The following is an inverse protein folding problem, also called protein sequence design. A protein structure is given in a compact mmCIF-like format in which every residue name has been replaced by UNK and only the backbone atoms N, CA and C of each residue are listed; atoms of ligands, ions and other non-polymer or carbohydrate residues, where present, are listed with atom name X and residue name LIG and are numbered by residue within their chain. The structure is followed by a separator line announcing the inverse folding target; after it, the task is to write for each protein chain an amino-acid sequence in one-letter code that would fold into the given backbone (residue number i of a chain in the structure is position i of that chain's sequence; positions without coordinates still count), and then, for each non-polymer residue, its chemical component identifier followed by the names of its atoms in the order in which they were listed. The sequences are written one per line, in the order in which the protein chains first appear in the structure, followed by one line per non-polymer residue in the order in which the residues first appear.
data_IF_586594277709
#
_entry.id   IF_586594277709
#
_cell.length_a   1.000
_cell.length_b   1.000
_cell.length_c   1.000
_cell.angle_alpha   90.00
_cell.angle_beta   90.00
_cell.angle_gamma   90.00
#
_symmetry.space_group_name_H-M   'P 1'
#
loop_
_entity.id
_entity.type
_entity.pdbx_description
1 polymer ?
#
# COMPACT_ATOMS: atom_id res chain seq x y z
N UNK A 1 32.93 -43.18 -31.14
CA UNK A 1 31.63 -42.93 -31.97
C UNK A 1 30.45 -42.07 -30.52
N UNK A 2 29.75 -41.08 -31.08
CA UNK A 2 29.55 -39.71 -30.33
C UNK A 2 28.36 -39.95 -29.33
N UNK A 3 28.70 -39.73 -27.86
CA UNK A 3 28.25 -39.42 -26.71
C UNK A 3 27.03 -38.97 -26.79
N UNK A 4 26.26 -39.62 -25.70
CA UNK A 4 24.55 -38.99 -25.69
C UNK A 4 24.72 -38.38 -24.26
N UNK A 5 24.23 -36.70 -24.38
CA UNK A 5 24.54 -35.94 -23.33
C UNK A 5 23.10 -35.04 -23.76
N UNK A 6 22.24 -35.58 -23.22
CA UNK A 6 20.89 -34.51 -23.78
C UNK A 6 19.84 -34.81 -22.41
N UNK A 7 20.39 -34.80 -21.25
CA UNK A 7 20.03 -34.95 -20.37
C UNK A 7 20.07 -33.98 -18.86
N UNK A 8 20.84 -32.69 -18.90
CA UNK A 8 21.36 -31.84 -18.32
C UNK A 8 20.65 -30.39 -18.43
N UNK A 9 20.44 -30.25 -19.60
CA UNK A 9 19.57 -28.72 -19.90
C UNK A 9 18.26 -28.72 -19.28
N UNK A 10 17.79 -29.64 -19.09
CA UNK A 10 16.51 -29.58 -18.53
C UNK A 10 15.63 -29.30 -16.99
N UNK A 11 16.68 -29.44 -16.11
CA UNK A 11 16.72 -29.21 -14.71
C UNK A 11 17.40 -28.12 -14.46
N UNK A 12 18.44 -27.40 -15.25
CA UNK A 12 19.07 -26.25 -14.91
C UNK A 12 18.33 -25.03 -15.33
N UNK A 13 16.99 -25.44 -16.01
CA UNK A 13 16.35 -24.03 -16.95
C UNK A 13 14.83 -24.32 -15.35
N UNK A 14 14.54 -25.85 -15.15
CA UNK A 14 13.34 -25.53 -14.50
C UNK A 14 13.70 -24.81 -12.74
N UNK A 15 15.22 -25.14 -12.48
CA UNK A 15 16.19 -24.44 -11.22
C UNK A 15 16.45 -22.87 -11.24
N UNK A 16 16.12 -22.20 -12.37
CA UNK A 16 16.45 -20.75 -12.57
C UNK A 16 14.83 -20.80 -12.44
N UNK A 17 14.05 -20.83 -13.78
CA UNK A 17 12.81 -20.57 -13.29
C UNK A 17 11.97 -20.88 -12.10
N UNK A 18 12.18 -21.64 -11.06
CA UNK A 18 11.88 -22.28 -9.55
C UNK A 18 12.49 -20.85 -8.98
N UNK A 19 13.96 -20.52 -9.10
CA UNK A 19 14.64 -19.67 -8.70
C UNK A 19 13.82 -17.80 -9.11
N UNK A 20 13.41 -17.90 -10.34
CA UNK A 20 12.95 -16.67 -10.88
C UNK A 20 11.51 -16.37 -10.37
N UNK A 21 10.75 -17.61 -9.89
CA UNK A 21 9.07 -17.73 -8.92
C UNK A 21 9.37 -17.50 -7.42
N UNK A 22 10.93 -17.29 -7.30
CA UNK A 22 10.90 -17.28 -5.80
C UNK A 22 11.14 -15.64 -5.34
N UNK A 23 11.74 -14.81 -6.21
CA UNK A 23 12.04 -13.60 -6.02
C UNK A 23 11.05 -13.02 -4.90
N UNK A 24 11.30 -13.05 -3.71
CA UNK A 24 10.34 -12.35 -2.50
C UNK A 24 10.21 -10.87 -3.58
N UNK A 25 8.79 -10.87 -3.44
CA UNK A 25 8.28 -10.07 -4.22
C UNK A 25 7.84 -8.56 -3.25
N UNK A 26 9.24 -7.84 -2.47
CA UNK A 26 9.19 -7.10 -1.62
C UNK A 26 8.25 -5.59 -2.22
N UNK A 27 7.51 -4.74 -1.70
CA UNK A 27 7.28 -3.68 -2.41
C UNK A 27 7.86 -2.70 -3.01
N UNK A 28 7.97 -1.73 -3.67
CA UNK A 28 8.89 -0.78 -3.91
C UNK A 28 8.33 0.28 -3.25
N UNK A 29 9.00 0.84 -2.79
CA UNK A 29 8.52 2.07 -1.66
C UNK A 29 9.33 3.41 -1.96
N UNK A 30 8.90 5.01 -2.44
CA UNK A 30 9.63 6.27 -2.09
C UNK A 30 8.42 6.92 -2.04
N UNK A 31 8.68 8.15 -1.50
CA UNK A 31 8.20 9.20 -0.68
C UNK A 31 8.70 10.23 -2.06
N UNK A 32 7.40 11.06 -2.38
CA UNK A 32 7.44 11.95 -3.46
C UNK A 32 7.13 13.46 -2.52
N UNK A 33 8.47 13.67 -2.32
CA UNK A 33 8.19 15.29 -1.59
C UNK A 33 7.66 16.38 -2.16
N UNK A 34 7.41 16.55 -3.66
CA UNK A 34 6.65 17.46 -4.07
C UNK A 34 5.20 17.30 -3.75
N UNK A 35 4.68 16.22 -4.35
CA UNK A 35 3.18 15.84 -3.48
C UNK A 35 2.80 15.10 -2.07
N UNK A 36 4.13 15.18 -1.51
CA UNK A 36 4.40 15.02 0.51
C UNK A 36 3.29 13.48 0.21
N UNK A 37 3.78 12.67 -0.59
CA UNK A 37 2.88 11.62 -1.06
C UNK A 37 3.82 10.47 -0.65
N UNK A 38 3.35 9.41 0.50
CA UNK A 38 4.40 7.87 0.48
C UNK A 38 3.76 6.91 -0.94
N UNK A 39 4.55 6.44 -1.54
CA UNK A 39 4.21 5.66 -2.70
C UNK A 39 4.30 4.27 -2.01
N UNK A 40 3.60 3.32 -2.27
CA UNK A 40 3.84 1.86 -1.83
C UNK A 40 3.10 0.89 -3.06
N UNK A 41 4.49 0.68 -4.00
CA UNK A 41 3.68 -0.24 -5.41
C UNK A 41 4.67 -1.75 -5.04
N UNK A 42 2.79 -2.79 -5.37
CA UNK A 42 3.46 -4.37 -5.09
C UNK A 42 3.42 -4.35 -6.27
N UNK A 43 3.86 -5.39 -6.98
CA UNK A 43 3.51 -6.02 -8.53
C UNK A 43 3.52 -7.79 -8.01
N UNK A 44 2.86 -8.07 -9.38
CA UNK A 44 3.55 -9.69 -9.48
C UNK A 44 2.50 -10.39 -8.61
N UNK A 45 2.98 -11.86 -7.71
CA UNK A 45 2.62 -12.89 -6.97
C UNK A 45 3.06 -12.57 -5.81
N UNK A 46 2.52 -12.22 -4.61
CA UNK A 46 3.18 -11.74 -3.20
C UNK A 46 2.82 -12.72 -2.59
N UNK A 47 3.84 -14.12 -1.33
CA UNK A 47 3.58 -14.54 -0.90
C UNK A 47 2.99 -14.07 0.44
N UNK A 48 2.38 -14.80 1.61
CA UNK A 48 1.86 -14.63 2.71
C UNK A 48 3.00 -13.46 3.61
N UNK A 49 3.80 -14.42 3.45
CA UNK A 49 5.19 -14.22 4.27
C UNK A 49 5.85 -12.79 3.68
N UNK A 50 5.97 -12.53 2.10
CA UNK A 50 6.09 -11.67 1.91
C UNK A 50 5.31 -10.06 1.95
N UNK A 51 3.90 -10.43 2.51
CA UNK A 51 3.15 -9.42 2.68
C UNK A 51 3.26 -8.56 4.20
N UNK A 52 3.43 -9.44 5.25
CA UNK A 52 3.77 -9.27 6.54
C UNK A 52 5.66 -8.84 6.57
N UNK A 53 6.54 -9.12 5.30
CA UNK A 53 8.08 -8.97 5.52
C UNK A 53 8.05 -7.05 5.21
N UNK A 54 7.07 -7.09 3.99
CA UNK A 54 7.12 -5.69 3.09
C UNK A 54 6.44 -4.82 4.52
N UNK A 55 4.82 -5.25 4.74
CA UNK A 55 4.57 -3.91 5.84
C UNK A 55 5.46 -3.78 6.68
N UNK A 56 6.31 -4.54 7.31
CA UNK A 56 7.14 -4.33 8.70
C UNK A 56 8.53 -2.88 8.12
N UNK A 57 8.57 -3.15 6.63
CA UNK A 57 9.65 -2.25 5.67
C UNK A 57 8.65 -1.05 5.69
N UNK A 58 7.53 -1.16 5.54
CA UNK A 58 6.50 0.06 5.40
C UNK A 58 6.72 1.03 6.45
N UNK A 59 6.36 0.42 7.75
CA UNK A 59 6.36 0.74 8.93
C UNK A 59 7.85 1.25 9.33
N UNK A 60 8.54 0.82 9.11
CA UNK A 60 10.33 1.46 9.19
C UNK A 60 10.45 2.94 8.60
N UNK A 61 9.82 3.13 7.19
CA UNK A 61 9.97 4.20 6.43
C UNK A 61 8.77 5.48 7.22
N UNK A 62 7.63 4.77 7.87
CA UNK A 62 6.69 5.39 8.56
C UNK A 62 7.41 5.93 10.12
N UNK A 63 7.99 5.41 10.17
CA UNK A 63 8.64 6.16 12.00
C UNK A 63 9.50 7.56 11.46
N UNK A 64 9.99 7.27 10.37
CA UNK A 64 10.80 8.35 9.74
C UNK A 64 10.25 9.37 8.94
N UNK A 65 9.57 8.99 8.38
CA UNK A 65 9.08 10.22 7.59
C UNK A 65 7.76 10.87 7.88
N UNK A 66 6.75 9.65 8.46
CA UNK A 66 5.16 10.17 9.36
C UNK A 66 4.66 10.74 8.24
N UNK A 67 3.87 10.00 6.64
CA UNK A 67 3.74 10.74 5.90
C UNK A 67 2.00 10.94 5.78
N UNK A 68 1.28 11.68 5.94
CA UNK A 68 -0.01 11.89 6.16
C UNK A 68 -0.96 11.03 4.61
N UNK A 69 -0.46 11.42 3.68
CA UNK A 69 -0.91 10.94 2.24
C UNK A 69 0.07 9.69 1.79
N UNK A 70 -0.86 8.64 1.42
CA UNK A 70 -0.43 7.49 0.96
C UNK A 70 -0.66 6.92 -0.36
N UNK A 71 -0.20 6.27 -1.22
CA UNK A 71 -0.48 5.78 -2.64
C UNK A 71 -0.25 4.57 -2.53
N UNK A 72 -1.18 3.72 -2.48
CA UNK A 72 -0.70 2.11 -2.33
C UNK A 72 -1.44 1.33 -4.37
N UNK A 73 -0.15 1.05 -5.18
CA UNK A 73 -0.54 0.86 -6.00
C UNK A 73 -0.55 -0.49 -6.18
N UNK A 74 -1.71 -1.31 -6.41
CA UNK A 74 -1.90 -2.76 -6.23
C UNK A 74 -2.40 -3.53 -7.71
N UNK A 75 -1.86 -2.60 -8.77
CA UNK A 75 -2.58 -2.20 -10.22
C UNK A 75 -1.57 -3.94 -10.91
N UNK A 76 -0.27 -3.95 -10.26
CA UNK A 76 0.49 -4.81 -11.15
C UNK A 76 0.10 -6.31 -10.05
N UNK A 77 -0.58 -6.39 -9.08
CA UNK A 77 -0.58 -7.60 -8.29
C UNK A 77 -1.91 -8.59 -8.68
N UNK A 78 -1.51 -9.57 -8.76
CA UNK A 78 -2.03 -10.91 -9.15
C UNK A 78 -3.84 -10.93 -8.78
N UNK A 79 -3.02 -11.28 -7.19
CA UNK A 79 -4.46 -11.39 -6.03
C UNK A 79 -3.87 -11.01 -4.97
N UNK A 80 -5.39 -10.22 -4.00
CA UNK A 80 -5.37 -9.75 -2.99
C UNK A 80 -6.70 -10.89 -2.24
N UNK A 81 -5.11 -11.14 -1.40
CA UNK A 81 -6.65 -12.28 -0.73
C UNK A 81 -7.14 -11.48 1.02
N UNK A 82 -8.00 -12.30 1.48
CA UNK A 82 -8.78 -10.88 2.46
C UNK A 82 -8.38 -11.83 3.78
N UNK A 83 -7.53 -12.58 3.83
CA UNK A 83 -6.78 -12.46 5.12
C UNK A 83 -5.78 -11.86 5.19
N UNK A 84 -5.16 -10.86 4.29
CA UNK A 84 -3.71 -10.27 4.29
C UNK A 84 -4.56 -9.14 4.19
N UNK A 85 -5.94 -8.53 3.91
CA UNK A 85 -6.31 -7.27 3.95
C UNK A 85 -6.81 -7.38 5.51
N UNK A 86 -7.00 -8.17 5.84
CA UNK A 86 -7.70 -8.05 7.55
C UNK A 86 -6.54 -7.88 8.60
N UNK A 87 -5.61 -9.04 8.01
CA UNK A 87 -4.14 -8.69 9.07
C UNK A 87 -3.45 -7.06 8.60
N UNK A 88 -3.37 -6.67 7.78
CA UNK A 88 -3.17 -4.67 7.46
C UNK A 88 -4.28 -4.00 7.91
N UNK A 89 -5.75 -4.30 7.68
CA UNK A 89 -6.49 -2.98 8.95
C UNK A 89 -6.31 -3.50 9.99
N UNK A 90 -5.95 -4.72 10.45
CA UNK A 90 -5.96 -4.78 12.59
C UNK A 90 -4.74 -4.65 12.49
N UNK A 91 -3.45 -5.13 12.27
CA UNK A 91 -2.29 -4.73 13.22
C UNK A 91 -1.32 -3.40 12.37
N UNK A 92 -1.14 -3.14 11.16
CA UNK A 92 -0.62 -2.27 10.41
C UNK A 92 -1.57 -0.77 10.78
N UNK A 93 -2.64 -0.59 9.87
CA UNK A 93 -3.06 0.62 10.34
C UNK A 93 -2.66 1.69 11.34
N UNK A 94 -3.42 0.66 12.38
CA UNK A 94 -3.65 1.12 14.15
C UNK A 94 -2.03 1.56 14.34
N UNK A 95 -0.91 0.51 13.78
CA UNK A 95 0.22 1.26 14.20
C UNK A 95 0.57 2.44 13.27
N UNK A 96 0.77 2.27 12.03
CA UNK A 96 0.30 3.35 11.14
C UNK A 96 -0.22 4.82 11.90
N UNK A 97 -1.55 5.50 12.15
CA UNK A 97 -1.89 6.06 12.43
C UNK A 97 -1.39 6.78 14.29
N UNK A 98 -0.81 5.66 14.94
CA UNK A 98 -0.43 6.01 16.13
C UNK A 98 1.23 6.34 16.09
N UNK A 99 1.79 6.10 15.34
CA UNK A 99 3.29 6.65 14.66
C UNK A 99 3.13 8.00 14.55
N UNK A 100 2.27 8.51 13.03
CA UNK A 100 2.19 9.52 12.72
C UNK A 100 1.24 10.49 13.99
N UNK A 101 -0.18 9.83 14.58
CA UNK A 101 -0.14 11.19 15.41
C UNK A 101 -1.15 11.66 15.03
N UNK A 102 -1.60 12.04 13.26
CA UNK A 102 -2.50 12.77 13.56
C UNK A 102 -3.30 12.23 11.93
N UNK A 103 -4.24 12.22 11.35
CA UNK A 103 -5.47 11.66 10.18
C UNK A 103 -4.65 11.44 8.94
N UNK A 104 -4.49 10.15 8.13
CA UNK A 104 -3.88 9.60 7.75
C UNK A 104 -5.01 8.85 6.21
N UNK A 105 -4.72 9.75 4.93
CA UNK A 105 -5.30 9.56 4.04
C UNK A 105 -4.34 8.53 3.09
N UNK A 106 -5.46 7.18 2.33
CA UNK A 106 -4.84 6.21 1.58
C UNK A 106 -5.76 6.00 0.55
N UNK A 107 -4.96 6.29 -0.47
CA UNK A 107 -5.59 6.03 -2.18
C UNK A 107 -5.36 4.96 -2.47
N UNK A 108 -6.18 3.84 -3.31
CA UNK A 108 -5.52 2.03 -3.20
C UNK A 108 -5.68 2.32 -4.92
N UNK A 109 -5.09 2.17 -5.31
CA UNK A 109 -5.09 2.15 -7.09
C UNK A 109 -5.58 0.42 -7.03
N UNK A 110 -6.34 -0.20 -8.10
CA UNK A 110 -6.31 -1.43 -7.48
C UNK A 110 -6.66 -1.95 -9.45
N UNK A 111 -6.25 -2.64 -10.23
CA UNK A 111 -6.43 -3.35 -11.07
C UNK A 111 -8.01 -3.80 -11.42
N UNK A 112 -8.34 -3.17 -12.49
CA UNK A 112 -10.44 -3.50 -13.02
C UNK A 112 -10.62 -4.76 -12.82
N UNK A 113 -9.63 -5.86 -12.81
CA UNK A 113 -9.98 -7.42 -12.64
C UNK A 113 -10.85 -7.92 -11.32
N UNK A 114 -9.95 -6.62 -10.31
CA UNK A 114 -9.71 -6.85 -8.60
C UNK A 114 -11.10 -5.99 -7.89
N UNK A 115 -11.27 -4.78 -8.98
CA UNK A 115 -11.67 -3.92 -8.62
C UNK A 115 -13.68 -3.89 -8.24
N UNK A 116 -14.41 -5.32 -8.97
CA UNK A 116 -15.23 -5.65 -8.65
C UNK A 116 -15.75 -6.59 -7.10
N UNK A 117 -14.23 -7.27 -7.03
CA UNK A 117 -14.36 -8.22 -5.80
C UNK A 117 -13.88 -7.57 -4.45
N UNK A 118 -13.23 -6.21 -4.70
CA UNK A 118 -13.12 -5.81 -3.23
C UNK A 118 -13.68 -4.78 -3.01
N UNK A 119 -14.65 -4.14 -4.00
CA UNK A 119 -15.25 -3.21 -3.14
C UNK A 119 -16.71 -3.34 -2.60
N UNK A 120 -16.72 -4.69 -2.30
CA UNK A 120 -18.18 -4.84 -1.49
C UNK A 120 -18.15 -4.78 0.06
N UNK A 121 -16.52 -5.01 0.13
CA UNK A 121 -15.82 -5.41 1.21
C UNK A 121 -14.92 -4.15 2.27
N UNK A 122 -14.76 -3.24 1.37
CA UNK A 122 -14.11 -2.09 1.83
C UNK A 122 -14.28 -0.72 1.52
N UNK A 123 -15.72 -0.54 1.06
CA UNK A 123 -15.70 0.71 1.00
C UNK A 123 -16.33 1.39 1.87
N UNK A 124 -15.49 2.08 2.41
CA UNK A 124 -15.89 3.30 3.72
C UNK A 124 -15.44 3.13 5.08
N UNK A 125 -14.74 2.35 5.36
CA UNK A 125 -13.92 1.77 6.96
C UNK A 125 -13.33 2.90 7.13
N UNK A 126 -14.06 4.12 7.57
CA UNK A 126 -13.39 5.06 8.64
C UNK A 126 -12.67 4.00 9.47
N UNK A 127 -11.26 4.28 9.49
CA UNK A 127 -10.77 3.44 11.17
C UNK A 127 -10.19 4.84 11.72
N UNK A 128 -10.82 4.07 12.98
CA UNK A 128 -10.84 6.17 14.47
C UNK A 128 -9.23 4.70 15.28
N UNK A 129 -8.50 5.67 15.38
CA UNK A 129 -7.38 5.62 16.62
C UNK A 129 -7.41 6.45 17.46
N UNK A 130 -7.99 6.71 18.68
CA UNK A 130 -8.89 8.03 19.77
C UNK A 130 -9.10 8.86 18.84
N UNK A 131 -8.28 9.95 18.60
CA UNK A 131 -9.13 11.12 18.30
C UNK A 131 -8.23 11.47 16.23
N UNK A 132 -7.35 10.55 15.84
CA UNK A 132 -7.01 10.29 14.50
C UNK A 132 -7.99 9.21 13.67
N UNK A 133 -8.38 10.14 12.17
CA UNK A 133 -8.59 8.92 11.13
C UNK A 133 -8.07 8.71 10.17
N UNK A 134 -8.22 7.77 9.81
CA UNK A 134 -7.51 6.78 8.67
C UNK A 134 -8.88 6.79 7.55
N UNK A 135 -8.67 7.46 6.27
CA UNK A 135 -9.69 7.66 5.38
C UNK A 135 -9.26 6.79 4.40
N UNK A 136 -9.59 5.61 3.56
CA UNK A 136 -9.44 5.10 2.37
C UNK A 136 -10.58 5.23 1.85
N UNK A 137 -9.65 5.67 0.15
CA UNK A 137 -10.90 5.32 -1.14
C UNK A 137 -9.31 4.73 -1.95
N UNK A 138 -10.60 3.91 -2.97
CA UNK A 138 -9.93 3.35 -4.00
C UNK A 138 -10.35 3.47 -5.27
N UNK A 139 -9.42 3.47 -6.48
CA UNK A 139 -9.19 4.18 -7.81
C UNK A 139 -8.78 3.23 -8.95
N UNK A 140 -8.83 3.68 -9.92
CA UNK A 140 -9.12 2.72 -10.98
C UNK A 140 -7.32 3.54 -11.48
N UNK A 141 -6.89 4.73 -11.95
CA UNK A 141 -5.72 5.49 -12.02
C UNK A 141 -5.07 6.62 -11.11
N UNK A 142 -4.09 6.60 -11.52
CA UNK A 142 -2.81 7.23 -9.91
C UNK A 142 -3.55 8.21 -9.91
N UNK A 143 -3.53 9.19 -10.97
CA UNK A 143 -3.71 10.44 -11.07
C UNK A 143 -5.18 10.84 -10.44
N UNK A 144 -6.24 10.28 -10.41
CA UNK A 144 -6.94 10.45 -10.16
C UNK A 144 -7.07 10.14 -8.11
N UNK A 145 -6.53 9.01 -7.60
CA UNK A 145 -5.92 8.53 -6.12
C UNK A 145 -4.99 10.04 -5.76
N UNK A 146 -3.62 10.74 -6.62
CA UNK A 146 -3.50 12.06 -6.07
C UNK A 146 -4.24 13.47 -6.25
N UNK A 147 -5.39 13.30 -7.10
CA UNK A 147 -6.02 14.44 -6.69
C UNK A 147 -6.93 14.48 -5.52
N UNK A 148 -7.51 13.24 -5.19
CA UNK A 148 -8.23 13.09 -4.20
C UNK A 148 -7.36 13.49 -3.01
N UNK A 149 -6.41 12.69 -3.02
CA UNK A 149 -5.28 13.11 -1.18
C UNK A 149 -4.64 14.37 -1.67
N UNK A 150 -4.78 15.13 -2.62
CA UNK A 150 -4.08 16.41 -2.17
C UNK A 150 -4.96 17.33 -1.78
N UNK A 151 -6.71 16.89 -2.43
CA UNK A 151 -7.59 17.77 -2.16
C UNK A 151 -7.87 17.65 -0.44
N UNK A 152 -7.93 16.05 0.24
CA UNK A 152 -7.87 15.89 1.35
C UNK A 152 -7.22 16.76 2.46
N UNK A 153 -6.13 16.70 1.89
CA UNK A 153 -5.03 17.55 2.43
C UNK A 153 -5.49 18.94 2.89
N UNK A 154 -6.00 19.75 1.74
CA UNK A 154 -6.41 20.89 1.79
C UNK A 154 -8.04 21.08 2.36
N UNK A 155 -8.31 19.93 2.92
CA UNK A 155 -9.57 20.50 3.31
C UNK A 155 -9.33 19.98 4.95
N UNK A 156 -8.46 19.33 5.42
CA UNK A 156 -8.19 19.21 6.47
C UNK A 156 -6.83 20.58 7.47
N UNK A 157 -6.57 21.33 6.23
CA UNK A 157 -5.86 22.36 6.54
C UNK A 157 -7.00 23.70 6.39
N UNK A 158 -7.87 23.74 5.80
CA UNK A 158 -8.98 24.63 6.05
C UNK A 158 -9.91 24.38 7.35
N UNK A 159 -9.85 23.47 8.06
CA UNK A 159 -11.19 22.88 8.72
C UNK A 159 -9.81 23.26 10.30
N UNK A 160 -8.75 23.19 10.15
CA UNK A 160 -7.60 23.70 11.35
C UNK A 160 -7.75 25.13 11.40
N UNK A 161 -7.59 25.98 10.36
CA UNK A 161 -7.32 27.49 10.37
C UNK A 161 -8.38 28.25 10.97
N UNK A 162 -9.74 27.52 10.77
CA UNK A 162 -10.96 28.03 11.58
C UNK A 162 -10.91 27.46 13.17
N UNK A 163 -10.69 26.49 13.40
CA UNK A 163 -10.67 25.85 14.77
C UNK A 163 -9.36 27.42 15.60
N UNK A 164 -8.39 27.64 14.90
CA UNK A 164 -7.67 28.57 15.49
C UNK A 164 -7.54 29.78 15.71
N UNK A 165 -9.03 30.31 14.55
CA UNK A 165 -9.66 31.55 15.12
C UNK A 165 -10.53 32.21 16.15
N UNK A 166 -11.34 30.80 16.40
CA UNK A 166 -11.96 30.43 17.57
C UNK A 166 -11.58 30.62 19.08
N UNK A 167 -10.16 30.06 19.07
CA UNK A 167 -9.49 30.36 20.56
C UNK A 167 -8.94 31.48 20.84
N UNK A 168 -8.68 32.50 19.95
CA UNK A 168 -8.24 33.76 20.72
C UNK A 168 -8.76 35.21 20.65
N UNK A 169 -10.30 34.80 21.12
CA UNK A 169 -11.44 35.32 22.11
C UNK A 169 -11.84 35.08 23.53
#
# INVERSE_FOLDING_TARGET
MIDINYSVDFQQTRDKEKERESLASNPSMFYDEQEETFVIRWEGKVGKSDIHAGYAQVLEHVKNLKPKKWLLDLKNRHTIRREDQLWVFQHVFPEVLRLIGDDVFVAVVLPLTLYHGLVEDLNGDEMMDKNNFLIMQQFLYEEEAQRWLSHMQLLKKGERSLQLIHTRM
#
